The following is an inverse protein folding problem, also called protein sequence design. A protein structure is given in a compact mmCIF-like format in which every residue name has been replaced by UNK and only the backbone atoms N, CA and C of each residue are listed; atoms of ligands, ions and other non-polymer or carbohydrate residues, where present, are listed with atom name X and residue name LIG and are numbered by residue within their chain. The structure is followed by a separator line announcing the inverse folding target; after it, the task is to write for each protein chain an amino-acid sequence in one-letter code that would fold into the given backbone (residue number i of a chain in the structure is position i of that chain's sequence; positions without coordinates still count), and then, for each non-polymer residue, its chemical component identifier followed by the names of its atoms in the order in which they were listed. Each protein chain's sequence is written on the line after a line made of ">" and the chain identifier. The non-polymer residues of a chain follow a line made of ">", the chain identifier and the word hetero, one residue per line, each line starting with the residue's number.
data_IF_069268267751
#
_entry.id   IF_069268267751
#
_cell.length_a   1.000
_cell.length_b   1.000
_cell.length_c   1.000
_cell.angle_alpha   90.00
_cell.angle_beta   90.00
_cell.angle_gamma   90.00
#
_symmetry.space_group_name_H-M   'P 1'
#
loop_
_entity.id
_entity.type
_entity.pdbx_description
1 polymer ?
#
# COMPACT_ATOMS: atom_id res chain seq x y z
N UNK A 1 -24.33 -12.32 40.51
CA UNK A 1 -24.29 -10.56 40.03
C UNK A 1 -23.20 -10.56 39.35
N UNK A 2 -23.46 -10.01 38.06
CA UNK A 2 -22.36 -10.22 36.75
C UNK A 2 -21.52 -8.33 37.28
N UNK A 3 -19.93 -9.30 37.41
CA UNK A 3 -18.96 -7.85 38.10
C UNK A 3 -18.82 -7.49 36.12
N UNK A 4 -19.88 -7.96 35.33
CA UNK A 4 -18.81 -6.92 33.93
C UNK A 4 -19.87 -6.12 33.13
N UNK A 5 -20.97 -5.26 33.86
CA UNK A 5 -21.37 -4.25 33.53
C UNK A 5 -20.56 -2.95 33.81
N UNK A 6 -19.59 -2.60 32.67
CA UNK A 6 -19.20 -1.61 32.79
C UNK A 6 -20.64 -0.79 32.66
N UNK A 7 -20.48 0.21 33.43
CA UNK A 7 -22.00 1.44 33.02
C UNK A 7 -21.45 2.24 31.52
N UNK A 8 -22.35 2.00 30.50
CA UNK A 8 -21.72 2.70 29.71
C UNK A 8 -22.65 3.79 29.57
N UNK A 9 -21.76 4.74 30.11
CA UNK A 9 -22.91 6.20 30.10
C UNK A 9 -22.57 6.74 28.53
N UNK A 10 -23.89 6.69 28.09
CA UNK A 10 -24.31 6.95 26.93
C UNK A 10 -23.58 8.98 26.53
N UNK A 11 -22.51 8.85 26.02
CA UNK A 11 -22.01 10.04 25.68
C UNK A 11 -22.80 11.06 24.66
N UNK A 12 -23.37 11.78 24.43
CA UNK A 12 -23.84 12.36 23.32
C UNK A 12 -23.47 12.22 22.34
N UNK A 13 -23.85 11.05 21.10
CA UNK A 13 -23.56 11.22 20.12
C UNK A 13 -22.67 12.48 19.25
N UNK A 14 -21.54 12.52 19.30
CA UNK A 14 -20.94 13.88 18.38
C UNK A 14 -21.06 13.47 17.19
N UNK A 15 -22.16 14.39 16.67
CA UNK A 15 -21.93 14.30 14.84
C UNK A 15 -21.09 14.59 13.98
N UNK A 16 -21.05 13.31 13.46
CA UNK A 16 -20.50 12.53 12.42
C UNK A 16 -19.36 14.24 12.00
N UNK A 17 -18.28 14.02 12.21
CA UNK A 17 -17.18 14.88 11.83
C UNK A 17 -17.20 15.29 10.40
N UNK A 18 -16.83 16.15 9.80
CA UNK A 18 -17.65 16.98 8.42
C UNK A 18 -16.77 16.16 7.04
N UNK A 19 -15.62 15.42 7.93
CA UNK A 19 -14.32 14.41 7.14
C UNK A 19 -15.35 13.46 6.41
N UNK A 20 -15.90 12.52 7.80
CA UNK A 20 -16.62 11.56 8.04
C UNK A 20 -18.10 11.68 6.65
N UNK A 21 -18.45 13.13 6.64
CA UNK A 21 -19.37 13.06 5.96
C UNK A 21 -19.49 13.50 4.71
N UNK A 22 -18.12 13.54 4.41
CA UNK A 22 -17.56 14.03 2.97
C UNK A 22 -17.47 13.02 2.42
N UNK A 23 -16.86 11.86 3.37
CA UNK A 23 -16.89 10.83 2.43
C UNK A 23 -17.66 9.78 2.35
N UNK A 24 -18.46 9.73 3.34
CA UNK A 24 -19.40 8.71 3.26
C UNK A 24 -21.07 9.63 1.89
N UNK A 25 -20.78 10.99 1.68
CA UNK A 25 -21.23 11.34 0.16
C UNK A 25 -20.58 11.12 -0.58
N UNK A 26 -19.42 11.01 -0.51
CA UNK A 26 -18.54 11.02 -2.05
C UNK A 26 -18.76 9.09 -2.57
N UNK A 27 -18.55 8.25 -1.15
CA UNK A 27 -19.18 6.88 -1.26
C UNK A 27 -20.64 6.35 -2.18
N UNK A 28 -21.50 7.20 -1.52
CA UNK A 28 -22.18 6.84 -1.96
C UNK A 28 -22.69 7.20 -3.54
N UNK A 29 -22.31 8.71 -3.94
CA UNK A 29 -22.47 8.93 -5.53
C UNK A 29 -21.51 7.99 -6.31
N UNK A 30 -20.30 7.57 -5.40
CA UNK A 30 -19.69 6.55 -6.27
C UNK A 30 -20.44 5.39 -6.67
N UNK A 31 -21.13 4.92 -5.48
CA UNK A 31 -21.84 3.83 -5.77
C UNK A 31 -22.96 3.57 -6.54
N UNK A 32 -23.86 5.22 -6.41
CA UNK A 32 -25.10 5.11 -7.23
C UNK A 32 -24.63 5.38 -8.58
N UNK A 33 -23.49 5.98 -9.31
CA UNK A 33 -22.85 5.91 -10.82
C UNK A 33 -22.37 4.00 -11.10
N UNK A 34 -21.79 4.00 -9.86
CA UNK A 34 -21.22 2.53 -10.26
C UNK A 34 -21.67 1.17 -10.34
N UNK A 35 -22.60 1.31 -9.43
CA UNK A 35 -23.80 0.23 -8.83
C UNK A 35 -23.82 -0.97 -9.98
N UNK A 36 -24.49 -0.18 -11.14
CA UNK A 36 -24.50 -1.06 -12.53
C UNK A 36 -23.94 -1.74 -13.08
N UNK A 37 -22.64 -1.48 -13.00
CA UNK A 37 -21.69 -2.07 -13.76
C UNK A 37 -21.25 -3.17 -12.48
N UNK A 38 -21.36 -3.05 -11.44
CA UNK A 38 -20.13 -3.82 -10.20
C UNK A 38 -21.60 -4.72 -10.04
N UNK A 39 -22.92 -4.75 -10.22
CA UNK A 39 -23.83 -5.91 -10.35
C UNK A 39 -24.17 -6.67 -11.18
N UNK A 40 -23.35 -6.17 -12.42
CA UNK A 40 -23.40 -6.64 -13.74
C UNK A 40 -22.16 -8.05 -13.99
N UNK A 41 -21.05 -7.18 -13.40
CA UNK A 41 -19.61 -8.28 -13.84
C UNK A 41 -18.52 -8.03 -12.22
N UNK A 42 -19.62 -8.37 -11.13
CA UNK A 42 -18.51 -7.85 -10.62
C UNK A 42 -17.35 -8.98 -9.88
N UNK A 43 -17.44 -10.20 -10.65
CA UNK A 43 -15.88 -11.10 -10.41
C UNK A 43 -14.85 -10.27 -11.22
N UNK A 44 -15.50 -9.81 -12.70
CA UNK A 44 -14.59 -9.16 -13.70
C UNK A 44 -13.63 -8.12 -12.90
N UNK A 45 -14.62 -7.49 -12.56
CA UNK A 45 -13.98 -5.78 -12.00
C UNK A 45 -12.83 -6.08 -11.02
N UNK A 46 -13.21 -7.12 -10.18
CA UNK A 46 -12.57 -7.53 -8.91
C UNK A 46 -10.98 -7.82 -9.44
N UNK A 47 -11.01 -8.72 -10.36
CA UNK A 47 -9.80 -9.39 -11.40
C UNK A 47 -9.40 -8.43 -12.59
N UNK A 48 -9.53 -7.78 -12.51
CA UNK A 48 -9.45 -6.52 -13.33
C UNK A 48 -8.79 -5.31 -12.25
N UNK A 49 -9.14 -5.14 -11.49
CA UNK A 49 -8.19 -4.28 -10.45
C UNK A 49 -6.83 -4.86 -10.01
N UNK A 50 -7.15 -6.17 -9.94
CA UNK A 50 -5.85 -6.70 -9.12
C UNK A 50 -4.91 -6.93 -10.47
N UNK A 51 -5.52 -7.28 -11.31
CA UNK A 51 -4.30 -7.18 -12.86
C UNK A 51 -4.07 -5.58 -13.00
N UNK A 52 -4.69 -4.59 -12.95
CA UNK A 52 -4.33 -3.51 -13.10
C UNK A 52 -3.72 -2.49 -12.12
N UNK A 53 -3.53 -3.47 -10.87
CA UNK A 53 -3.07 -2.74 -10.04
C UNK A 53 -1.21 -3.44 -9.92
N UNK A 54 -1.33 -4.94 -10.33
CA UNK A 54 -0.11 -4.90 -11.04
C UNK A 54 0.54 -4.83 -12.60
N UNK A 55 -0.78 -4.56 -13.46
CA UNK A 55 -0.16 -3.72 -14.75
C UNK A 55 0.40 -2.79 -14.60
N UNK A 56 -0.32 -1.59 -13.39
CA UNK A 56 0.77 -0.54 -13.24
C UNK A 56 1.79 -0.39 -12.41
N UNK A 57 2.18 -1.45 -11.50
CA UNK A 57 3.14 -1.75 -11.05
C UNK A 57 4.77 -1.89 -12.07
N UNK A 58 3.79 -2.88 -13.06
CA UNK A 58 5.07 -3.61 -13.86
C UNK A 58 4.90 -2.15 -15.04
N UNK A 59 4.02 -1.35 -15.28
CA UNK A 59 4.41 -0.10 -16.68
C UNK A 59 5.12 0.92 -15.97
N UNK A 60 5.31 0.93 -14.36
CA UNK A 60 6.11 2.08 -13.95
C UNK A 60 7.16 2.16 -14.25
N UNK A 61 7.82 -0.16 -13.46
CA UNK A 61 8.87 -0.85 -13.76
C UNK A 61 9.27 -0.18 -15.34
N UNK A 62 8.38 -0.65 -16.14
CA UNK A 62 8.47 -0.59 -17.57
C UNK A 62 9.04 0.72 -18.15
N UNK A 63 8.60 2.04 -17.62
CA UNK A 63 9.00 3.13 -17.76
C UNK A 63 9.86 3.95 -17.49
N UNK A 64 10.66 3.36 -15.28
CA UNK A 64 12.02 3.39 -15.73
C UNK A 64 12.84 2.96 -16.09
N UNK A 65 12.90 1.50 -16.82
CA UNK A 65 14.06 0.93 -17.73
C UNK A 65 13.85 1.48 -18.92
N UNK A 66 12.93 1.90 -19.16
CA UNK A 66 12.55 3.30 -20.89
C UNK A 66 13.61 4.45 -20.54
N UNK A 67 13.21 5.00 -19.33
CA UNK A 67 14.04 6.38 -18.90
C UNK A 67 15.59 6.16 -18.63
N UNK A 68 16.05 5.02 -18.18
CA UNK A 68 17.36 4.30 -18.02
C UNK A 68 17.90 4.18 -19.45
N UNK A 69 17.39 3.83 -19.85
CA UNK A 69 18.16 3.32 -21.64
C UNK A 69 18.01 4.16 -22.28
N UNK A 70 16.77 5.39 -22.48
CA UNK A 70 17.03 6.93 -23.15
C UNK A 70 18.42 7.39 -22.78
N UNK A 71 19.10 7.51 -21.27
CA UNK A 71 19.64 8.55 -20.49
C UNK A 71 21.27 7.19 -21.23
N UNK A 72 21.50 6.60 -21.08
CA UNK A 72 22.41 5.40 -21.86
C UNK A 72 23.02 5.57 -23.30
N UNK A 73 21.98 5.80 -23.88
CA UNK A 73 21.56 6.10 -25.69
C UNK A 73 21.99 7.90 -26.05
N UNK A 74 21.94 8.52 -25.11
CA UNK A 74 22.12 9.92 -25.15
C UNK A 74 23.49 10.40 -24.52
N UNK A 75 24.45 9.10 -24.10
CA UNK A 75 25.85 9.40 -23.84
C UNK A 75 26.14 9.92 -22.16
N UNK A 76 24.57 9.59 -21.07
CA UNK A 76 24.67 10.36 -20.06
C UNK A 76 25.02 9.19 -18.98
N UNK A 77 26.83 8.70 -18.95
CA UNK A 77 27.19 7.46 -17.99
C UNK A 77 27.01 7.88 -16.51
N UNK A 78 26.61 6.73 -16.21
CA UNK A 78 26.33 6.46 -14.06
C UNK A 78 27.24 7.02 -13.78
N UNK A 79 28.55 7.04 -14.30
CA UNK A 79 29.62 7.69 -13.46
C UNK A 79 29.84 8.62 -12.85
N UNK A 80 28.62 9.81 -13.04
CA UNK A 80 28.78 11.30 -13.02
C UNK A 80 27.38 10.81 -11.99
N UNK A 81 28.21 10.11 -10.82
CA UNK A 81 26.90 10.31 -9.73
C UNK A 81 27.49 11.03 -8.49
N UNK A 82 27.05 12.13 -8.46
CA UNK A 82 26.14 13.13 -7.62
C UNK A 82 24.71 12.75 -7.25
N UNK A 83 24.38 12.84 -6.08
CA UNK A 83 23.29 13.26 -5.44
C UNK A 83 22.24 13.91 -6.04
N UNK A 84 22.56 14.59 -7.36
CA UNK A 84 21.64 14.97 -8.72
C UNK A 84 22.54 14.61 -9.78
N UNK A 85 22.54 13.64 -9.77
CA UNK A 85 23.09 13.66 -11.35
C UNK A 85 22.80 13.33 -12.73
N UNK A 86 23.60 14.07 -13.86
CA UNK A 86 23.71 13.94 -15.08
C UNK A 86 21.79 13.48 -15.94
N UNK A 87 20.91 14.67 -15.18
CA UNK A 87 19.49 14.30 -16.08
C UNK A 87 19.89 15.14 -17.38
N UNK A 88 19.05 14.38 -18.37
CA UNK A 88 19.38 14.65 -19.86
C UNK A 88 18.88 16.44 -19.67
N UNK A 89 19.56 17.36 -20.12
CA UNK A 89 19.23 18.56 -20.75
C UNK A 89 18.34 18.85 -21.62
N UNK A 90 17.67 19.42 -22.17
CA UNK A 90 16.30 20.20 -23.23
C UNK A 90 17.77 19.99 -24.13
N UNK A 91 19.07 20.60 -24.16
CA UNK A 91 19.86 20.83 -25.24
C UNK A 91 20.27 18.81 -25.93
N UNK A 92 20.53 18.16 -24.80
CA UNK A 92 20.49 16.96 -25.30
C UNK A 92 19.54 16.05 -25.99
N UNK A 93 18.14 16.14 -25.53
CA UNK A 93 17.02 16.03 -25.97
C UNK A 93 17.20 16.31 -27.60
N UNK A 94 17.16 17.80 -27.34
CA UNK A 94 17.72 18.66 -29.20
C UNK A 94 18.55 18.23 -29.87
N UNK A 95 19.69 17.47 -29.59
CA UNK A 95 20.78 16.73 -30.21
C UNK A 95 20.05 15.51 -30.54
N UNK A 96 19.62 14.66 -29.34
CA UNK A 96 19.24 13.50 -30.00
C UNK A 96 17.66 13.25 -30.96
N UNK A 97 17.24 14.55 -31.01
CA UNK A 97 15.85 14.52 -31.66
C UNK A 97 16.58 14.72 -33.04
N UNK A 98 17.91 15.25 -33.52
CA UNK A 98 17.79 15.66 -34.34
C UNK A 98 19.01 14.25 -35.12
N UNK A 99 19.31 13.46 -34.13
CA UNK A 99 20.25 12.36 -34.70
C UNK A 99 19.43 11.05 -35.24
N UNK A 100 18.53 10.66 -34.39
CA UNK A 100 17.87 9.36 -34.49
C UNK A 100 16.00 9.36 -34.00
N UNK A 101 15.52 10.25 -33.98
CA UNK A 101 14.17 10.83 -33.78
C UNK A 101 12.87 10.02 -33.11
N UNK A 102 12.90 8.60 -33.09
CA UNK A 102 12.11 7.87 -32.76
C UNK A 102 12.35 7.42 -31.02
N UNK A 103 13.52 7.43 -30.52
CA UNK A 103 14.06 7.26 -28.98
C UNK A 103 14.17 8.07 -28.31
N UNK A 104 14.21 9.54 -29.01
CA UNK A 104 13.91 11.04 -28.03
C UNK A 104 12.91 11.64 -28.07
N UNK A 105 12.03 11.31 -29.36
CA UNK A 105 10.07 11.74 -28.67
C UNK A 105 9.74 11.00 -27.61
N UNK A 106 10.43 9.46 -27.31
CA UNK A 106 9.69 9.13 -25.82
C UNK A 106 10.06 9.84 -24.70
N UNK A 107 11.35 10.30 -24.82
CA UNK A 107 12.23 11.28 -23.70
C UNK A 107 11.15 12.11 -23.10
N UNK A 108 9.80 12.96 -23.75
CA UNK A 108 9.44 13.92 -23.50
C UNK A 108 8.47 13.76 -22.46
N UNK A 109 7.42 12.87 -22.54
CA UNK A 109 6.15 12.00 -21.84
C UNK A 109 6.68 11.48 -20.35
N UNK A 110 7.71 10.85 -20.69
CA UNK A 110 8.59 10.26 -19.44
C UNK A 110 10.02 10.91 -18.46
N UNK A 111 9.96 12.33 -18.92
CA UNK A 111 11.16 13.29 -18.70
C UNK A 111 10.81 13.44 -17.38
N UNK A 112 9.88 13.60 -16.67
CA UNK A 112 9.93 13.81 -14.95
C UNK A 112 10.30 11.96 -14.44
N UNK A 113 10.23 11.17 -15.08
CA UNK A 113 10.33 9.89 -14.44
C UNK A 113 11.81 9.96 -14.28
N UNK A 114 12.98 10.45 -14.69
CA UNK A 114 14.19 10.72 -14.40
C UNK A 114 14.67 11.14 -13.33
N UNK A 115 13.80 12.00 -12.14
CA UNK A 115 14.39 12.63 -11.38
C UNK A 115 14.10 11.65 -10.19
N UNK A 116 14.99 11.39 -9.61
CA UNK A 116 15.27 10.13 -8.18
C UNK A 116 14.00 10.18 -7.52
N UNK A 117 13.80 11.52 -6.98
CA UNK A 117 12.54 11.82 -6.56
C UNK A 117 10.84 11.12 -6.52
N UNK A 118 11.12 11.93 -8.21
CA UNK A 118 9.67 11.98 -9.03
C UNK A 118 9.76 9.92 -8.93
N UNK A 119 10.68 9.32 -9.17
CA UNK A 119 11.13 7.81 -9.47
C UNK A 119 10.12 7.20 -8.05
N UNK A 120 11.03 7.76 -7.16
CA UNK A 120 10.87 7.02 -5.74
C UNK A 120 9.47 7.57 -5.26
N UNK A 121 9.10 8.53 -5.57
CA UNK A 121 7.59 8.72 -5.15
C UNK A 121 6.55 7.77 -6.00
N UNK A 122 6.81 7.94 -7.01
CA UNK A 122 5.75 6.92 -8.36
C UNK A 122 5.94 5.33 -8.08
N UNK A 123 7.20 5.28 -7.07
CA UNK A 123 7.71 3.24 -7.27
C UNK A 123 6.61 3.10 -5.57
N UNK A 124 7.35 4.16 -4.53
CA UNK A 124 6.34 4.15 -3.28
C UNK A 124 4.83 4.01 -3.48
N UNK A 125 3.68 4.64 -4.52
CA UNK A 125 2.65 4.99 -4.62
C UNK A 125 2.14 3.31 -5.10
N UNK A 126 3.24 2.91 -6.31
CA UNK A 126 3.24 1.37 -6.76
C UNK A 126 3.03 0.49 -6.06
N UNK A 127 4.28 0.58 -5.15
CA UNK A 127 4.36 -0.49 -4.07
C UNK A 127 2.90 -0.30 -3.13
N UNK A 128 2.26 0.35 -2.91
CA UNK A 128 1.43 0.86 -1.69
C UNK A 128 0.33 0.13 -2.39
N UNK A 129 -0.04 0.62 -3.95
CA UNK A 129 -1.21 0.41 -4.39
C UNK A 129 -1.14 -1.11 -4.64
N UNK A 130 0.20 -2.00 -5.00
CA UNK A 130 -0.06 -3.22 -5.16
C UNK A 130 0.02 -3.78 -4.01
N UNK A 131 -0.18 -3.73 -2.77
CA UNK A 131 0.28 -4.55 -1.50
C UNK A 131 -0.85 -4.31 -0.48
N UNK A 132 -1.85 -3.20 -0.67
CA UNK A 132 -3.02 -2.74 -0.45
C UNK A 132 -4.58 -3.51 -1.17
N UNK A 133 -3.93 -3.82 -2.39
CA UNK A 133 -4.76 -4.30 -3.02
C UNK A 133 -4.98 -5.81 -3.53
N UNK A 134 -3.30 -6.58 -3.35
CA UNK A 134 -3.21 -7.77 -2.86
C UNK A 134 -3.91 -8.72 -1.54
N UNK A 135 -3.18 -7.16 -0.51
CA UNK A 135 -3.93 -7.80 0.93
C UNK A 135 -6.05 -7.41 1.16
N UNK A 136 -6.39 -6.86 0.47
CA UNK A 136 -7.23 -6.80 -0.04
C UNK A 136 -8.32 -8.12 -0.34
N UNK A 137 -7.25 -8.89 -1.39
CA UNK A 137 -8.06 -9.98 -1.92
C UNK A 137 -7.73 -11.32 -1.12
N UNK A 138 -6.36 -11.09 -0.65
CA UNK A 138 -6.04 -12.12 0.35
C UNK A 138 -7.28 -12.11 1.46
N UNK A 139 -7.60 -10.93 2.60
CA UNK A 139 -8.36 -10.58 3.37
C UNK A 139 -10.12 -11.63 2.73
N UNK A 140 -10.43 -11.37 1.94
CA UNK A 140 -12.06 -11.71 0.94
C UNK A 140 -11.38 -13.49 0.71
N UNK A 141 -10.54 -13.73 0.02
CA UNK A 141 -9.86 -14.93 -0.43
C UNK A 141 -10.10 -16.03 0.80
N UNK A 142 -9.64 -15.15 2.21
CA UNK A 142 -9.25 -16.37 3.19
C UNK A 142 -10.42 -16.97 4.20
N UNK A 143 -11.55 -15.39 3.83
CA UNK A 143 -12.94 -15.71 4.59
C UNK A 143 -13.60 -16.80 3.86
N UNK A 144 -13.08 -16.87 2.57
CA UNK A 144 -14.38 -17.70 1.42
C UNK A 144 -13.31 -19.26 1.76
N UNK A 145 -12.15 -19.61 1.68
CA UNK A 145 -12.02 -20.77 2.23
C UNK A 145 -11.77 -21.03 3.27
N UNK A 146 -11.44 -20.64 4.50
CA UNK A 146 -11.78 -20.90 5.76
C UNK A 146 -13.62 -21.15 5.79
N UNK A 147 -14.72 -20.34 5.41
CA UNK A 147 -15.55 -20.94 5.34
C UNK A 147 -15.88 -22.44 4.49
N UNK A 148 -15.08 -22.60 3.17
CA UNK A 148 -15.78 -23.80 2.94
C UNK A 148 -14.92 -24.90 3.69
N UNK A 149 -13.85 -24.63 4.34
CA UNK A 149 -13.42 -25.80 5.53
C UNK A 149 -14.25 -25.86 6.70
N UNK A 150 -15.29 -25.10 7.25
CA UNK A 150 -16.16 -25.32 8.15
C UNK A 150 -17.13 -25.18 7.19
N UNK A 151 -17.68 -25.76 5.92
CA UNK A 151 -18.52 -26.26 5.62
C UNK A 151 -19.91 -25.08 5.74
N UNK A 152 -19.08 -24.37 5.57
CA UNK A 152 -20.20 -23.10 5.20
C UNK A 152 -19.96 -22.02 4.21
N UNK A 153 -21.27 -20.74 3.67
CA UNK A 153 -20.61 -19.94 2.80
C UNK A 153 -20.06 -19.01 3.21
N UNK A 154 -18.72 -18.29 2.43
CA UNK A 154 -17.94 -17.02 3.19
C UNK A 154 -19.27 -15.50 2.46
N UNK A 155 -18.40 -14.59 2.29
CA UNK A 155 -19.06 -14.14 1.95
C UNK A 155 -19.75 -14.05 0.65
N UNK A 156 -21.35 -13.42 0.58
CA UNK A 156 -22.33 -13.58 -0.62
C UNK A 156 -22.63 -12.35 -0.91
N UNK A 157 -22.98 -11.54 0.16
CA UNK A 157 -23.64 -10.33 -0.18
C UNK A 157 -23.22 -9.35 -0.39
N UNK A 158 -22.27 -8.66 0.20
CA UNK A 158 -22.05 -7.17 -0.24
C UNK A 158 -21.18 -7.46 -1.59
N UNK A 159 -21.30 -6.33 -2.60
CA UNK A 159 -21.01 -6.16 -3.76
C UNK A 159 -21.48 -7.38 -4.66
N UNK A 160 -22.61 -7.77 -4.59
CA UNK A 160 -23.44 -8.69 -5.19
C UNK A 160 -22.43 -10.14 -5.18
N UNK A 161 -22.50 -10.62 -6.59
CA UNK A 161 -21.37 -11.91 -6.99
C UNK A 161 -20.71 -11.78 -6.08
N UNK A 162 -20.88 -13.67 -5.28
CA UNK A 162 -19.54 -14.11 -4.11
C UNK A 162 -19.28 -12.83 -3.36
N UNK A 163 -19.39 -11.85 -3.03
CA UNK A 163 -19.02 -10.90 -1.14
C UNK A 163 -17.71 -10.10 -2.16
N UNK A 164 -17.36 -9.97 -3.23
CA UNK A 164 -15.99 -9.53 -3.54
C UNK A 164 -15.60 -7.97 -2.91
N UNK A 165 -16.93 -7.01 -3.16
CA UNK A 165 -17.06 -5.95 -2.46
C UNK A 165 -16.42 -5.55 -0.64
N UNK A 166 -16.27 -7.12 -0.22
CA UNK A 166 -16.09 -6.89 1.45
C UNK A 166 -15.09 -6.20 2.13
N UNK A 167 -14.00 -6.42 1.18
CA UNK A 167 -12.96 -6.18 1.90
C UNK A 167 -12.93 -4.99 2.13
N UNK A 168 -13.09 -3.73 0.03
CA UNK A 168 -13.42 -2.42 0.14
C UNK A 168 -14.66 -1.87 1.20
N UNK A 169 -15.58 -2.36 1.71
CA UNK A 169 -16.64 -2.30 2.34
C UNK A 169 -16.16 -1.73 3.75
N UNK A 170 -15.55 -3.12 4.44
CA UNK A 170 -14.94 -3.14 5.62
C UNK A 170 -14.05 -1.95 5.74
N UNK A 171 -12.82 -1.55 4.86
CA UNK A 171 -12.12 -0.63 4.56
C UNK A 171 -12.85 0.76 4.86
N UNK A 172 -13.95 1.26 3.89
CA UNK A 172 -14.76 2.56 4.40
C UNK A 172 -15.33 2.11 5.66
N UNK A 173 -15.49 1.46 5.90
CA UNK A 173 -16.43 1.27 7.39
C UNK A 173 -14.93 1.67 8.49
N UNK A 174 -14.03 1.47 8.48
CA UNK A 174 -13.14 1.80 9.50
C UNK A 174 -12.36 3.11 9.46
N UNK A 175 -12.44 3.52 8.27
CA UNK A 175 -11.96 5.26 8.10
C UNK A 175 -12.82 5.97 8.32
N UNK A 176 -14.54 5.48 8.19
CA UNK A 176 -15.45 6.03 9.00
C UNK A 176 -16.10 5.83 10.80
N UNK A 177 -15.29 5.07 11.31
CA UNK A 177 -15.20 5.16 12.33
C UNK A 177 -14.48 5.99 13.65
N UNK A 178 -14.62 6.53 14.12
CA UNK A 178 -14.05 7.16 15.61
C UNK A 178 -13.01 6.69 15.80
N UNK A 179 -11.81 7.57 16.20
CA UNK A 179 -10.55 7.10 15.90
C UNK A 179 -10.52 7.53 18.04
N UNK A 180 -10.29 6.20 18.66
CA UNK A 180 -10.48 6.32 20.25
C UNK A 180 -9.48 5.56 20.44
N UNK A 181 -8.73 6.70 21.59
CA UNK A 181 -7.07 6.35 22.30
C UNK A 181 -7.77 6.69 23.35
N UNK A 182 -7.14 5.35 24.46
CA UNK A 182 -7.50 5.57 25.40
C UNK A 182 -6.69 6.42 26.18
N UNK A 183 -7.02 6.87 27.43
CA UNK A 183 -6.86 8.01 28.17
C UNK A 183 -5.65 8.01 29.07
N UNK A 184 -5.53 6.98 29.22
CA UNK A 184 -4.32 6.33 30.07
C UNK A 184 -2.81 5.74 29.29
N UNK A 185 -3.06 5.48 27.96
CA UNK A 185 -2.50 5.06 26.74
C UNK A 185 -1.46 6.55 26.65
N UNK A 186 0.05 6.19 25.74
CA UNK A 186 0.75 7.06 25.65
C UNK A 186 0.58 7.47 23.79
N UNK A 187 0.10 8.47 23.79
CA UNK A 187 -0.79 8.90 22.75
C UNK A 187 -0.12 8.82 21.25
N UNK A 188 1.23 9.29 21.80
CA UNK A 188 2.76 9.34 20.50
C UNK A 188 2.67 7.71 19.87
N UNK A 189 3.07 7.14 20.97
CA UNK A 189 3.95 6.12 20.79
C UNK A 189 2.41 4.97 20.23
N UNK A 190 1.52 5.60 20.85
CA UNK A 190 0.20 4.66 20.23
C UNK A 190 0.14 4.80 18.72
N UNK A 191 -0.11 5.97 18.26
CA UNK A 191 -0.19 6.57 16.47
C UNK A 191 0.71 5.91 16.16
N UNK A 192 2.17 6.35 16.60
CA UNK A 192 3.20 5.87 15.58
C UNK A 192 3.37 3.91 15.67
N UNK A 193 3.28 3.06 16.33
CA UNK A 193 3.22 1.96 16.33
C UNK A 193 2.77 1.04 15.35
N UNK A 194 1.20 1.53 14.77
CA UNK A 194 1.15 0.50 13.10
C UNK A 194 2.06 1.07 12.20
N UNK A 195 2.29 2.37 12.03
CA UNK A 195 3.38 3.00 11.37
C UNK A 195 4.67 2.45 11.26
N UNK A 196 5.29 1.91 12.47
CA UNK A 196 6.72 1.03 12.66
C UNK A 196 6.59 -0.14 12.26
N UNK A 197 5.09 -1.17 12.63
CA UNK A 197 5.05 -2.05 11.92
C UNK A 197 5.09 -2.03 10.70
N UNK A 198 4.29 -1.46 9.62
CA UNK A 198 3.83 -1.17 8.72
C UNK A 198 4.73 -0.96 7.72
N UNK A 199 5.63 0.54 8.03
CA UNK A 199 6.68 0.75 7.00
C UNK A 199 7.68 0.10 6.86
N UNK A 200 8.29 -1.20 7.61
CA UNK A 200 9.40 -1.47 7.44
C UNK A 200 9.02 -3.15 6.11
N UNK A 201 8.02 -3.45 6.61
CA UNK A 201 7.31 -4.58 5.89
C UNK A 201 6.84 -3.85 4.18
N UNK A 202 6.65 -2.60 4.46
CA UNK A 202 6.88 -2.17 2.25
C UNK A 202 7.72 -1.97 1.93
N UNK A 203 8.43 -1.43 2.84
CA UNK A 203 10.12 -1.20 2.54
C UNK A 203 11.06 -2.65 1.72
N UNK A 204 10.63 -3.50 2.40
CA UNK A 204 11.38 -5.05 2.04
C UNK A 204 10.49 -5.30 0.43
N UNK A 205 9.39 -4.68 0.23
CA UNK A 205 8.94 -4.98 -1.42
C UNK A 205 9.71 -3.79 -2.04
N UNK A 206 10.50 -3.00 -1.57
CA UNK A 206 11.47 -2.25 -2.36
C UNK A 206 12.56 -2.89 -3.68
N UNK A 207 13.02 -4.22 -2.59
CA UNK A 207 14.05 -4.85 -2.85
C UNK A 207 13.97 -6.58 -3.57
N UNK A 208 12.80 -6.65 -3.31
CA UNK A 208 12.16 -8.02 -3.85
C UNK A 208 12.00 -8.29 -5.47
N UNK A 209 12.64 -9.21 -6.09
CA UNK A 209 12.60 -9.26 -7.52
C UNK A 209 11.13 -10.29 -8.23
N UNK A 210 10.36 -9.38 -8.63
CA UNK A 210 9.07 -9.75 -9.24
C UNK A 210 9.53 -10.30 -10.54
N UNK A 211 10.91 -10.24 -11.15
CA UNK A 211 11.17 -11.12 -12.50
C UNK A 211 12.51 -10.67 -12.76
N UNK A 212 12.63 -11.33 -13.87
CA UNK A 212 14.59 -11.36 -13.83
C UNK A 212 15.23 -9.49 -14.52
N UNK A 213 14.16 -9.36 -14.57
CA UNK A 213 14.47 -7.89 -14.55
C UNK A 213 13.72 -6.53 -14.20
N UNK A 214 12.35 -6.91 -13.42
CA UNK A 214 11.35 -6.35 -12.51
C UNK A 214 11.57 -6.41 -11.09
N UNK A 215 12.44 -5.42 -10.94
CA UNK A 215 13.00 -4.96 -9.40
C UNK A 215 12.52 -3.73 -8.99
N UNK A 216 11.82 -3.10 -8.05
CA UNK A 216 11.96 -1.44 -7.89
C UNK A 216 12.98 -0.91 -7.48
N UNK A 217 14.33 -1.41 -6.87
CA UNK A 217 15.36 -0.76 -6.61
C UNK A 217 16.35 -2.25 -6.84
N UNK A 218 17.62 -1.94 -7.64
CA UNK A 218 18.43 -3.08 -7.57
C UNK A 218 19.55 -2.77 -6.67
N UNK A 219 19.37 -3.65 -5.16
CA UNK A 219 20.66 -3.40 -4.43
C UNK A 219 21.64 -4.68 -4.58
N UNK A 220 23.00 -3.98 -4.16
CA UNK A 220 23.68 -5.20 -4.11
C UNK A 220 23.99 -5.78 -2.90
N UNK A 221 22.96 -5.44 -1.88
CA UNK A 221 23.07 -6.09 -0.57
C UNK A 221 21.32 -6.34 -0.52
N UNK A 222 20.74 -6.22 -1.28
CA UNK A 222 19.19 -6.71 -1.28
C UNK A 222 18.95 -7.70 -0.04
N UNK A 223 19.24 -8.67 0.00
CA UNK A 223 18.79 -9.71 0.87
C UNK A 223 19.21 -9.59 2.51
N UNK A 224 20.09 -8.88 2.19
CA UNK A 224 20.48 -7.99 3.78
C UNK A 224 19.60 -7.21 4.17
N UNK A 225 18.98 -6.35 3.14
CA UNK A 225 18.13 -5.19 3.38
C UNK A 225 16.85 -5.83 4.14
N UNK A 226 16.79 -6.44 2.80
CA UNK A 226 15.10 -7.27 3.16
C UNK A 226 15.11 -8.26 4.38
N UNK A 227 16.12 -8.56 5.09
CA UNK A 227 16.48 -9.23 6.53
C UNK A 227 16.11 -8.33 7.54
N UNK A 228 16.89 -7.10 7.29
CA UNK A 228 17.04 -6.05 8.37
C UNK A 228 15.27 -5.01 8.72
N UNK A 229 14.64 -5.12 7.41
CA UNK A 229 13.74 -4.37 7.29
C UNK A 229 12.30 -5.51 7.94
N UNK A 230 12.78 -6.61 8.06
CA UNK A 230 11.93 -8.00 8.49
C UNK A 230 12.10 -7.56 9.63
N UNK A 231 13.13 -7.68 10.24
CA UNK A 231 13.43 -7.49 11.62
C UNK A 231 13.06 -6.34 12.44
N UNK A 232 12.99 -4.97 11.58
CA UNK A 232 12.68 -3.97 12.35
C UNK A 232 10.93 -4.03 12.99
N UNK A 233 10.13 -4.88 12.15
CA UNK A 233 8.76 -4.73 12.39
C UNK A 233 8.90 -5.42 13.84
N UNK A 234 9.38 -5.65 14.39
CA UNK A 234 8.81 -6.62 16.05
C UNK A 234 9.56 -5.44 16.88
N UNK A 235 9.72 -4.33 16.50
CA UNK A 235 9.73 -3.19 17.49
C UNK A 235 8.33 -2.42 17.13
N UNK A 236 7.65 -2.51 16.26
CA UNK A 236 6.03 -1.79 15.73
C UNK A 236 5.46 -2.98 16.87
N UNK A 237 5.64 -4.06 17.46
CA UNK A 237 4.42 -4.54 17.84
C UNK A 237 4.90 -4.68 19.56
N UNK A 238 6.05 -4.57 19.94
CA UNK A 238 6.45 -4.08 21.28
C UNK A 238 6.23 -2.77 21.58
N UNK A 239 5.98 -1.88 21.16
CA UNK A 239 5.97 -0.46 21.06
C UNK A 239 4.34 -0.19 21.06
N UNK A 240 3.30 -0.96 20.41
CA UNK A 240 2.22 -1.45 20.11
C UNK A 240 1.75 -1.71 21.63
N UNK A 241 2.04 -2.72 22.06
CA UNK A 241 2.00 -3.41 23.20
C UNK A 241 1.92 -2.65 24.64
N UNK A 242 3.68 -1.78 24.59
CA UNK A 242 3.62 -1.13 25.56
C UNK A 242 3.00 0.51 25.51
N UNK A 243 2.48 0.92 24.40
CA UNK A 243 2.08 2.19 24.14
C UNK A 243 0.48 2.10 24.55
N UNK A 244 -0.09 0.72 25.03
CA UNK A 244 -1.67 0.98 25.40
C UNK A 244 -1.72 0.54 26.74
N UNK A 245 -0.57 1.11 27.46
CA UNK A 245 -0.67 0.84 29.22
C UNK A 245 -1.66 -0.15 29.90
N UNK A 246 -1.43 -1.19 28.86
CA UNK A 246 -2.09 -2.53 29.96
C UNK A 246 -1.46 -3.42 29.93
N UNK A 247 -1.48 -4.16 30.95
CA UNK A 247 -0.36 -5.69 31.54
C UNK A 247 -0.39 -6.44 30.52
N UNK A 248 -1.69 -6.85 30.09
CA UNK A 248 -1.87 -8.17 29.08
C UNK A 248 -1.94 -7.64 27.79
N UNK A 249 -1.44 -6.28 27.63
CA UNK A 249 -0.99 -6.14 26.17
C UNK A 249 0.43 -6.27 25.92
N UNK A 250 0.99 -5.76 27.17
CA UNK A 250 2.93 -5.61 27.41
C UNK A 250 3.11 -7.22 27.27
N UNK A 251 2.41 -8.12 28.17
CA UNK A 251 2.75 -9.45 28.04
C UNK A 251 2.30 -10.15 26.56
N UNK A 252 1.26 -10.30 25.77
CA UNK A 252 0.80 -10.41 24.73
C UNK A 252 2.24 -10.00 23.43
N UNK A 253 2.16 -8.46 23.64
CA UNK A 253 3.41 -8.05 22.55
C UNK A 253 4.87 -8.92 22.99
N UNK A 254 5.30 -9.08 24.37
CA UNK A 254 6.52 -9.84 24.77
C UNK A 254 6.40 -11.40 24.18
N UNK A 255 5.25 -12.31 24.14
CA UNK A 255 5.12 -13.44 23.24
C UNK A 255 5.48 -13.64 21.96
N UNK A 256 4.76 -12.52 21.35
CA UNK A 256 4.46 -12.49 20.08
C UNK A 256 6.71 -12.29 19.60
N UNK A 257 6.98 -11.21 20.12
CA UNK A 257 8.39 -10.61 19.87
C UNK A 257 9.41 -12.14 20.50
N UNK A 258 9.24 -12.67 20.69
CA UNK A 258 10.01 -13.86 21.73
C UNK A 258 9.55 -15.14 20.53
N UNK A 259 8.10 -14.83 19.78
CA UNK A 259 8.56 -16.19 18.74
C UNK A 259 8.74 -15.85 17.64
N UNK A 260 8.74 -14.60 17.13
CA UNK A 260 9.24 -13.86 15.94
C UNK A 260 11.31 -13.89 15.86
N UNK A 261 11.34 -13.68 16.99
CA UNK A 261 13.16 -13.90 17.33
C UNK A 261 13.52 -14.89 17.93
#
# INVERSE_FOLDING_TARGET
>A
MSQFSVPWTTRPQREYGFASRLMVGLARLIHARCAPVLRRFPGAVFTFALLAAIGLCWLTMAVFRCTDALRVDAGVNRAATSAFGGELTVGEIAAGLRRDGWPTVLAYPFWPAQFPLVRDLTGLLAIIGLVSINAMFAIWWERKVAARIQSRLGPMRVGGWHGWAQSPADGIKLLTKEDLIPTDADRVLFRLAPYLAFVPALGAFLALPFGLLWVFRDLDVALIFILAMLGLEVFGVILAGWASNNKWSVYGAMREACQMV
#
